data_IF_731478172037
#
_entry.id   IF_731478172037
#
_cell.length_a   1.000
_cell.length_b   1.000
_cell.length_c   1.000
_cell.angle_alpha   90.00
_cell.angle_beta   90.00
_cell.angle_gamma   90.00
#
_symmetry.space_group_name_H-M   'P 1'
#
loop_
_entity.id
_entity.type
_entity.pdbx_description
1 polymer ?
#
# COMPACT_ATOMS: atom_id res chain seq x y z
N UNK A 1 -28.10 4.81 4.69
CA UNK A 1 -28.51 3.84 3.74
C UNK A 1 -27.40 2.80 2.94
N UNK A 2 -27.18 1.38 3.92
CA UNK A 2 -26.11 0.58 3.40
C UNK A 2 -26.25 0.20 1.57
N UNK A 3 -25.02 0.30 1.21
CA UNK A 3 -24.72 -0.46 -0.03
C UNK A 3 -24.31 -1.58 0.01
N UNK A 4 -25.23 -2.19 -0.70
CA UNK A 4 -25.23 -3.91 -1.27
C UNK A 4 -24.53 -4.05 -2.49
N UNK A 5 -23.37 -4.90 -2.26
CA UNK A 5 -22.63 -5.32 -3.60
C UNK A 5 -23.44 -6.90 -4.31
N UNK A 6 -23.73 -7.04 -5.51
CA UNK A 6 -24.02 -8.30 -6.44
C UNK A 6 -22.26 -9.20 -6.05
N UNK A 7 -22.62 -10.14 -6.06
CA UNK A 7 -21.46 -11.27 -6.02
C UNK A 7 -20.87 -10.82 -7.67
N UNK A 8 -19.60 -11.37 -8.04
CA UNK A 8 -19.15 -11.42 -8.97
C UNK A 8 -19.20 -12.43 -9.91
N UNK A 9 -19.25 -12.28 -11.70
CA UNK A 9 -19.41 -12.99 -12.21
C UNK A 9 -18.58 -13.76 -12.77
N UNK A 10 -18.47 -15.15 -12.23
CA UNK A 10 -17.26 -15.73 -12.51
C UNK A 10 -17.91 -17.15 -13.63
N UNK A 11 -17.41 -16.90 -15.13
CA UNK A 11 -17.38 -18.23 -16.26
C UNK A 11 -17.38 -19.41 -15.54
N UNK A 12 -16.33 -19.40 -15.28
CA UNK A 12 -16.11 -20.79 -14.34
C UNK A 12 -17.01 -21.39 -13.49
N UNK A 13 -17.77 -20.43 -12.87
CA UNK A 13 -19.02 -21.11 -12.00
C UNK A 13 -19.87 -22.02 -12.90
N UNK A 14 -19.89 -21.29 -14.23
CA UNK A 14 -20.94 -22.75 -15.04
C UNK A 14 -20.78 -23.95 -15.33
N UNK A 15 -18.87 -23.98 -15.18
CA UNK A 15 -18.64 -25.35 -15.32
C UNK A 15 -18.53 -25.74 -14.00
N UNK A 16 -18.55 -25.81 -12.89
CA UNK A 16 -18.47 -26.66 -11.55
C UNK A 16 -19.69 -26.94 -11.20
N UNK A 17 -19.38 -28.20 -10.46
CA UNK A 17 -20.76 -29.05 -9.25
C UNK A 17 -21.60 -27.87 -9.01
N UNK A 18 -22.76 -27.83 -8.73
CA UNK A 18 -23.47 -27.14 -7.84
C UNK A 18 -23.30 -27.27 -6.75
N UNK A 19 -22.56 -28.55 -5.82
CA UNK A 19 -22.43 -28.05 -4.44
C UNK A 19 -20.53 -26.94 -4.20
N UNK A 20 -20.50 -27.12 -5.40
CA UNK A 20 -18.99 -25.96 -5.73
C UNK A 20 -19.28 -24.39 -5.59
N UNK A 21 -20.43 -24.15 -6.46
CA UNK A 21 -21.02 -22.48 -7.07
C UNK A 21 -20.84 -21.78 -5.80
N UNK A 22 -21.61 -22.28 -5.14
CA UNK A 22 -22.08 -21.49 -3.75
C UNK A 22 -20.69 -20.44 -3.18
N UNK A 23 -19.39 -21.09 -2.74
CA UNK A 23 -18.02 -21.20 -3.02
C UNK A 23 -17.76 -20.03 -3.77
N UNK A 24 -17.86 -19.91 -5.29
CA UNK A 24 -17.28 -19.21 -6.58
C UNK A 24 -18.08 -17.98 -6.37
N UNK A 25 -19.41 -18.40 -6.05
CA UNK A 25 -20.41 -16.93 -6.49
C UNK A 25 -20.86 -16.03 -4.98
N UNK A 26 -19.95 -16.89 -3.78
CA UNK A 26 -20.75 -16.38 -2.05
C UNK A 26 -20.28 -15.13 -2.13
N UNK A 27 -19.39 -14.31 -2.43
CA UNK A 27 -18.71 -12.97 -2.55
C UNK A 27 -18.81 -12.17 -3.28
N UNK A 28 -19.39 -10.96 -2.83
CA UNK A 28 -19.73 -9.46 -3.06
C UNK A 28 -18.42 -9.16 -4.02
N UNK A 29 -18.60 -8.66 -5.15
CA UNK A 29 -17.63 -8.59 -5.91
C UNK A 29 -16.83 -7.22 -5.70
N UNK A 30 -16.95 -6.42 -4.49
CA UNK A 30 -16.05 -5.60 -3.48
C UNK A 30 -14.92 -6.33 -2.44
N UNK A 31 -15.67 -7.94 -2.23
CA UNK A 31 -14.97 -8.30 -1.23
C UNK A 31 -13.95 -9.35 -1.43
N UNK A 32 -12.86 -7.82 -1.40
CA UNK A 32 -11.71 -8.34 -2.24
C UNK A 32 -10.48 -9.28 -0.59
N UNK A 33 -10.93 -10.53 -0.36
CA UNK A 33 -10.42 -11.10 0.59
C UNK A 33 -9.25 -10.29 1.54
N UNK A 34 -8.96 -10.80 2.56
CA UNK A 34 -8.34 -10.09 4.21
C UNK A 34 -7.12 -9.24 3.38
N UNK A 35 -7.13 -8.25 2.94
CA UNK A 35 -5.67 -7.43 2.32
C UNK A 35 -4.43 -7.98 3.39
N UNK A 36 -3.33 -7.85 3.33
CA UNK A 36 -2.12 -7.97 4.51
C UNK A 36 -2.26 -6.93 4.91
N UNK A 37 -3.02 -6.68 6.00
CA UNK A 37 -2.65 -5.55 6.84
C UNK A 37 -1.47 -4.94 7.35
N UNK A 38 -0.27 -4.64 6.57
CA UNK A 38 1.23 -4.47 6.35
C UNK A 38 0.78 -3.27 7.42
N UNK A 39 1.99 -2.83 8.84
CA UNK A 39 2.15 -2.04 9.57
C UNK A 39 2.28 -0.70 8.60
N UNK A 40 3.17 -0.56 7.99
CA UNK A 40 3.91 0.25 6.59
C UNK A 40 2.63 0.94 5.87
N UNK A 41 1.30 -0.02 5.17
CA UNK A 41 0.39 0.56 4.46
C UNK A 41 -0.53 1.21 5.15
N UNK A 42 -0.64 0.96 6.57
CA UNK A 42 -1.77 1.72 7.95
C UNK A 42 -0.73 2.89 8.11
N UNK A 43 0.66 2.72 8.13
CA UNK A 43 1.45 4.21 8.48
C UNK A 43 0.98 4.80 6.81
N UNK A 44 1.30 5.20 5.83
CA UNK A 44 1.64 5.28 4.70
C UNK A 44 -0.33 5.70 4.56
N UNK A 45 -1.30 5.52 4.70
CA UNK A 45 -2.63 5.71 4.79
C UNK A 45 -2.94 7.06 5.64
N UNK A 46 -2.44 6.42 6.78
CA UNK A 46 -2.28 7.68 7.73
C UNK A 46 -1.72 9.00 7.16
N UNK A 47 -0.02 8.68 6.70
CA UNK A 47 0.20 10.03 6.06
C UNK A 47 -0.30 10.58 4.77
N UNK A 48 -1.04 9.80 3.96
CA UNK A 48 -1.90 10.39 3.13
C UNK A 48 -3.05 10.69 3.30
N UNK A 49 -3.77 10.42 4.44
CA UNK A 49 -4.69 11.05 5.05
C UNK A 49 -4.74 12.46 5.41
N UNK A 50 -3.06 12.98 6.25
CA UNK A 50 -2.68 13.82 6.32
C UNK A 50 -2.42 15.12 5.25
N UNK A 51 -1.75 14.81 4.54
CA UNK A 51 -1.37 15.29 3.18
C UNK A 51 -1.70 14.83 1.88
N UNK A 52 -2.27 14.38 1.34
CA UNK A 52 -3.06 14.15 0.38
C UNK A 52 -1.99 13.69 -0.86
N UNK A 53 -2.24 14.35 -1.93
CA UNK A 53 -1.57 13.90 -3.23
C UNK A 53 0.28 14.49 -2.87
N UNK A 54 0.17 15.08 -2.14
CA UNK A 54 1.78 15.41 -1.68
C UNK A 54 1.97 14.91 -0.64
N UNK A 55 1.76 13.73 -0.57
CA UNK A 55 2.16 12.84 1.18
C UNK A 55 3.71 11.69 0.57
N UNK A 56 3.94 11.39 -0.38
CA UNK A 56 4.94 10.81 -0.78
C UNK A 56 6.09 11.64 -0.93
N UNK A 57 5.73 12.96 -1.17
CA UNK A 57 6.72 13.93 -1.51
C UNK A 57 7.31 14.73 0.43
N UNK A 58 6.31 14.36 0.65
CA UNK A 58 6.55 14.73 2.54
C UNK A 58 7.26 13.93 3.20
N UNK A 59 7.04 12.51 2.53
CA UNK A 59 7.68 11.21 3.40
C UNK A 59 9.24 11.64 2.67
N UNK A 60 9.74 11.82 1.62
CA UNK A 60 10.92 11.98 1.09
C UNK A 60 11.55 13.06 1.90
N UNK A 61 10.64 13.99 1.99
CA UNK A 61 11.53 15.13 2.79
C UNK A 61 11.90 14.40 4.23
N UNK A 62 11.02 14.05 4.69
CA UNK A 62 11.35 13.66 6.05
C UNK A 62 12.11 12.56 6.22
N UNK A 63 12.50 11.44 5.04
CA UNK A 63 13.41 10.74 4.90
C UNK A 63 15.26 10.99 4.94
N UNK A 64 14.94 12.46 4.11
CA UNK A 64 16.11 12.97 4.09
C UNK A 64 16.76 13.88 5.33
N UNK A 65 15.30 14.60 5.95
CA UNK A 65 15.89 14.90 7.29
C UNK A 65 16.34 14.10 8.40
N UNK A 66 16.25 12.56 8.39
CA UNK A 66 16.62 11.66 9.16
C UNK A 66 17.74 11.45 8.58
N UNK A 67 18.49 11.10 7.64
CA UNK A 67 19.32 10.99 7.04
C UNK A 67 20.35 11.68 7.55
N UNK A 68 20.11 13.01 7.37
CA UNK A 68 20.73 13.88 7.55
C UNK A 68 21.52 14.09 8.92
N UNK A 69 20.32 13.69 10.15
CA UNK A 69 20.55 13.52 11.32
C UNK A 69 20.98 12.28 12.18
N UNK A 70 21.60 11.49 10.87
CA UNK A 70 21.82 10.19 11.56
C UNK A 70 20.88 9.64 12.06
N UNK A 71 19.70 9.48 12.03
CA UNK A 71 18.87 8.84 12.21
C UNK A 71 18.30 8.01 11.20
N UNK A 72 18.97 6.69 11.53
CA UNK A 72 18.79 5.59 10.87
C UNK A 72 17.44 4.23 10.68
N UNK A 73 16.73 4.53 12.13
CA UNK A 73 15.40 3.88 12.09
C UNK A 73 14.03 4.95 11.60
N UNK A 74 14.56 6.19 11.84
CA UNK A 74 13.38 7.75 10.96
C UNK A 74 13.71 7.49 9.43
N UNK A 75 14.81 7.14 9.12
CA UNK A 75 14.87 7.10 7.42
C UNK A 75 14.53 6.19 6.78
N UNK A 76 14.67 4.58 7.65
CA UNK A 76 13.90 3.77 6.83
C UNK A 76 12.41 3.92 7.11
N UNK A 77 11.89 4.21 8.31
CA UNK A 77 10.44 4.12 8.61
C UNK A 77 9.54 5.56 7.37
N UNK A 78 10.60 6.47 7.45
CA UNK A 78 9.97 7.49 6.19
C UNK A 78 10.36 6.85 4.55
N UNK A 79 11.55 6.45 4.89
CA UNK A 79 11.75 5.59 2.96
C UNK A 79 10.41 4.29 2.83
N UNK A 80 10.19 3.59 3.98
CA UNK A 80 9.24 2.70 3.80
C UNK A 80 7.92 3.44 3.49
N UNK A 81 7.16 4.49 3.92
CA UNK A 81 6.18 4.90 3.78
C UNK A 81 6.27 5.92 2.42
N UNK A 82 7.39 6.35 2.13
CA UNK A 82 7.55 6.50 0.35
C UNK A 82 7.71 5.55 -0.36
N UNK A 83 7.85 4.34 -0.19
CA UNK A 83 7.96 3.47 -0.71
C UNK A 83 6.38 2.51 -0.94
N UNK A 84 5.51 2.86 -0.62
CA UNK A 84 4.11 2.58 -0.30
C UNK A 84 3.26 3.15 -1.34
N UNK A 85 3.81 4.70 -0.67
CA UNK A 85 2.85 5.65 -1.77
C UNK A 85 3.78 5.98 -3.47
N UNK A 86 4.52 6.34 -3.41
CA UNK A 86 5.25 6.39 -4.72
C UNK A 86 6.78 5.25 -4.40
N UNK A 87 7.09 4.39 -5.02
CA UNK A 87 8.16 3.17 -5.34
C UNK A 87 9.30 3.64 -6.03
N UNK A 88 8.92 4.81 -7.32
CA UNK A 88 10.00 5.12 -8.15
C UNK A 88 10.86 6.28 -7.20
N UNK A 89 9.78 7.10 -6.32
CA UNK A 89 10.62 8.51 -5.60
C UNK A 89 11.33 7.70 -4.57
N UNK A 90 11.15 6.41 -3.74
CA UNK A 90 11.98 5.88 -3.21
C UNK A 90 13.15 5.33 -3.34
N UNK A 91 12.94 4.17 -4.87
CA UNK A 91 14.32 4.08 -5.23
C UNK A 91 15.08 5.16 -5.24
N UNK A 92 14.96 6.48 -6.13
CA UNK A 92 15.89 7.29 -6.27
C UNK A 92 16.26 8.07 -5.41
N UNK A 93 15.64 8.25 -4.34
CA UNK A 93 16.13 8.50 -2.94
C UNK A 93 17.24 7.28 -2.11
N UNK A 94 17.09 6.38 -2.24
CA UNK A 94 17.80 5.38 -1.66
C UNK A 94 19.52 5.12 -2.65
N UNK A 95 18.68 5.36 -4.28
CA UNK A 95 20.30 5.33 -4.78
C UNK A 95 20.84 6.61 -4.10
N UNK A 96 20.32 7.94 -4.30
CA UNK A 96 21.21 9.19 -3.67
C UNK A 96 21.87 8.70 -2.52
N UNK A 97 21.37 8.65 -1.53
CA UNK A 97 21.46 8.24 -0.11
C UNK A 97 22.51 7.32 -0.50
N UNK A 98 23.10 5.93 -1.18
CA UNK A 98 23.95 5.18 -1.38
C UNK A 98 25.28 5.89 -1.52
N UNK A 99 25.30 6.83 -2.90
CA UNK A 99 26.24 7.22 -3.63
C UNK A 99 26.97 8.17 -2.36
N UNK A 100 25.54 8.96 -2.01
CA UNK A 100 26.43 10.26 -0.50
C UNK A 100 27.45 9.95 0.01
N UNK A 101 27.06 8.32 0.75
CA UNK A 101 27.86 8.00 1.55
C UNK A 101 29.32 7.14 1.14
N UNK A 102 29.72 7.57 0.02
CA UNK A 102 31.06 7.01 -1.13
C UNK A 102 32.16 8.36 -0.59
#
# INVERSE_FOLDING_TARGET
>A
MPIHFAAARSPIAALVNPARRNRIIGRAANDNGTPGHSAELRAALKHFAEHGLGAATVARQNAEHAFFRGDRQGYLHWLGICRTLDRRMAQVLSTQVAAGND
#
